data_IF_671268062521
#
_entry.id   IF_671268062521
#
_cell.length_a   1.000
_cell.length_b   1.000
_cell.length_c   1.000
_cell.angle_alpha   90.00
_cell.angle_beta   90.00
_cell.angle_gamma   90.00
#
_symmetry.space_group_name_H-M   'P 1'
#
loop_
_entity.id
_entity.type
_entity.pdbx_description
1 polymer ?
#
# COMPACT_ATOMS: atom_id res chain seq x y z
N UNK A 1 16.06 -6.93 -2.74
CA UNK A 1 15.19 -7.33 -3.09
C UNK A 1 14.29 -6.31 -3.74
N UNK A 2 13.56 -6.27 -4.92
CA UNK A 2 13.01 -5.47 -5.82
C UNK A 2 11.15 -5.51 -4.73
N UNK A 3 10.50 -4.43 -5.62
CA UNK A 3 9.28 -4.44 -4.98
C UNK A 3 8.24 -5.26 -5.12
N UNK A 4 8.04 -6.07 -6.50
CA UNK A 4 7.76 -7.51 -7.07
C UNK A 4 8.13 -8.36 -6.33
N UNK A 5 9.46 -9.25 -6.02
CA UNK A 5 9.86 -9.99 -5.31
C UNK A 5 9.66 -10.08 -3.94
N UNK A 6 9.33 -9.04 -3.27
CA UNK A 6 8.73 -8.95 -1.83
C UNK A 6 7.48 -8.89 -1.99
N UNK A 7 6.78 -8.67 -2.67
CA UNK A 7 5.21 -9.34 -3.13
C UNK A 7 5.09 -10.40 -3.27
N UNK A 8 6.04 -11.07 -4.03
CA UNK A 8 5.36 -12.60 -4.52
C UNK A 8 5.89 -13.41 -3.37
N UNK A 9 7.08 -12.70 -2.49
CA UNK A 9 7.24 -13.54 -0.90
C UNK A 9 6.55 -13.51 -0.09
N UNK A 10 5.64 -12.51 0.13
CA UNK A 10 4.89 -12.53 0.78
C UNK A 10 3.15 -12.80 0.37
N UNK A 11 3.20 -13.46 -0.95
CA UNK A 11 2.15 -14.04 -1.27
C UNK A 11 1.05 -13.29 -1.97
N UNK A 12 1.43 -11.95 -2.03
CA UNK A 12 0.56 -10.77 -2.45
C UNK A 12 -0.20 -11.05 -3.78
N UNK A 13 -0.82 -12.02 -4.21
CA UNK A 13 -0.88 -12.71 -5.71
C UNK A 13 -2.37 -11.74 -6.16
N UNK A 14 -3.04 -11.03 -5.39
CA UNK A 14 -4.15 -10.41 -5.89
C UNK A 14 -3.76 -8.95 -6.37
N UNK A 15 -2.96 -8.17 -5.39
CA UNK A 15 -2.12 -6.96 -6.04
C UNK A 15 -1.34 -7.45 -7.39
N UNK A 16 -0.41 -8.47 -6.92
CA UNK A 16 0.29 -8.71 -8.10
C UNK A 16 -0.24 -8.90 -9.18
N UNK A 17 -1.62 -9.26 -9.40
CA UNK A 17 -2.38 -9.55 -10.45
C UNK A 17 -2.68 -8.15 -11.19
N UNK A 18 -3.01 -7.11 -10.83
CA UNK A 18 -3.63 -6.34 -10.57
C UNK A 18 -2.24 -5.16 -11.06
N UNK A 19 -0.98 -4.89 -10.33
CA UNK A 19 0.14 -4.41 -10.69
C UNK A 19 0.74 -5.08 -12.62
N UNK A 20 0.43 -6.55 -13.13
CA UNK A 20 0.66 -6.76 -14.20
C UNK A 20 -0.53 -6.49 -15.55
N UNK A 21 -1.80 -6.43 -15.03
CA UNK A 21 -3.00 -6.09 -15.75
C UNK A 21 -2.25 -4.35 -15.98
N UNK A 22 -2.03 -3.71 -15.21
CA UNK A 22 -1.71 -2.55 -15.57
C UNK A 22 -0.44 -2.40 -15.86
N UNK A 23 0.50 -3.24 -16.04
CA UNK A 23 2.16 -3.31 -16.62
C UNK A 23 2.64 -2.50 -16.04
N UNK A 24 2.68 -2.29 -14.06
CA UNK A 24 3.41 -1.16 -13.47
C UNK A 24 4.23 -2.09 -12.69
N UNK A 25 4.70 -3.37 -13.12
CA UNK A 25 5.75 -4.24 -11.91
C UNK A 25 7.02 -3.47 -12.21
N UNK A 26 7.59 -2.44 -13.40
CA UNK A 26 8.75 -2.34 -13.86
C UNK A 26 8.76 -0.83 -13.40
N UNK A 27 7.31 -0.36 -13.05
CA UNK A 27 7.47 1.20 -12.71
C UNK A 27 8.01 1.04 -11.26
N UNK A 28 7.11 -0.45 -10.43
CA UNK A 28 7.06 0.15 -8.67
C UNK A 28 8.65 -0.59 -8.23
N UNK A 29 9.19 -1.69 -9.71
CA UNK A 29 10.82 -1.91 -9.55
C UNK A 29 11.85 -0.94 -9.48
N UNK A 30 11.51 0.77 -10.00
CA UNK A 30 12.02 1.68 -10.51
C UNK A 30 12.33 2.61 -9.32
N UNK A 31 10.81 2.48 -8.34
CA UNK A 31 10.32 3.32 -7.37
C UNK A 31 12.00 3.38 -6.25
N UNK A 32 12.72 4.42 -5.82
CA UNK A 32 13.45 4.83 -4.66
C UNK A 32 12.99 5.54 -3.59
N UNK A 33 13.35 5.39 -2.47
CA UNK A 33 12.94 5.98 -0.95
C UNK A 33 11.32 6.56 -1.03
N UNK A 34 10.77 5.20 -1.08
CA UNK A 34 9.14 5.12 -1.13
C UNK A 34 9.14 4.52 -0.28
N UNK A 35 7.47 4.26 0.24
CA UNK A 35 7.28 3.27 0.91
C UNK A 35 5.35 2.62 0.61
N UNK A 36 5.81 1.28 0.42
CA UNK A 36 4.25 0.64 -0.03
C UNK A 36 3.62 0.25 1.00
N UNK A 37 1.90 0.90 0.79
CA UNK A 37 1.11 0.09 1.41
C UNK A 37 -0.04 -0.53 0.96
N UNK A 38 0.59 -2.07 0.66
CA UNK A 38 -0.29 -3.13 -0.39
C UNK A 38 -1.47 -3.47 0.31
N UNK A 39 -2.74 -3.41 0.18
CA UNK A 39 -3.52 -4.04 0.85
C UNK A 39 -3.37 -5.44 0.45
N UNK A 40 -3.89 -6.65 1.78
CA UNK A 40 -3.73 -8.16 1.38
C UNK A 40 -4.74 -8.55 0.13
N UNK A 41 -4.63 -9.98 0.50
CA UNK A 41 -5.45 -10.58 -0.38
C UNK A 41 -6.93 -10.33 -0.39
N UNK A 42 -7.10 -10.29 0.90
CA UNK A 42 -8.37 -10.39 2.04
C UNK A 42 -8.99 -8.83 1.66
N UNK A 43 -8.14 -8.19 1.87
CA UNK A 43 -8.50 -6.57 1.56
C UNK A 43 -9.04 -6.62 0.25
N UNK A 44 -8.23 -7.26 -0.96
CA UNK A 44 -8.78 -6.65 -2.37
C UNK A 44 -10.22 -7.41 -2.90
N UNK A 45 -10.38 -9.02 -2.06
CA UNK A 45 -11.42 -9.56 -2.46
C UNK A 45 -12.29 -9.08 -1.55
N UNK A 46 -12.86 -8.39 -0.33
CA UNK A 46 -13.18 -7.83 0.61
C UNK A 46 -14.13 -6.07 -0.69
N UNK A 47 -13.46 -5.90 -1.69
CA UNK A 47 -13.76 -4.90 -2.31
C UNK A 47 -14.69 -5.43 -3.71
N UNK A 48 -15.87 -5.05 -3.39
CA UNK A 48 -17.28 -5.40 -4.25
C UNK A 48 -16.53 -5.54 -5.77
N UNK A 49 -16.68 -6.92 -6.48
CA UNK A 49 -16.18 -7.36 -7.57
C UNK A 49 -16.43 -6.05 -8.91
N UNK A 50 -17.97 -5.75 -8.81
CA UNK A 50 -18.24 -4.80 -9.67
C UNK A 50 -17.05 -3.40 -9.87
N UNK A 51 -16.58 -2.66 -8.20
CA UNK A 51 -15.96 -1.92 -8.69
C UNK A 51 -14.43 -2.45 -8.72
N UNK A 52 -13.85 -4.06 -8.35
CA UNK A 52 -12.86 -4.00 -8.92
C UNK A 52 -13.09 -4.48 -10.40
N UNK A 53 -13.83 -5.12 -11.81
CA UNK A 53 -14.03 -4.82 -12.51
C UNK A 53 -13.88 -3.42 -13.11
N UNK A 54 -14.40 -2.99 -12.54
CA UNK A 54 -14.25 -1.51 -13.39
C UNK A 54 -12.73 -0.94 -13.35
N UNK A 55 -12.42 -1.19 -11.92
CA UNK A 55 -10.81 -0.76 -11.86
C UNK A 55 -9.81 -1.35 -13.06
N UNK A 56 -10.27 -2.99 -13.16
CA UNK A 56 -9.17 -3.53 -14.43
C UNK A 56 -9.45 -2.99 -16.12
N UNK A 57 -10.87 -2.74 -16.23
CA UNK A 57 -11.44 -2.18 -17.40
C UNK A 57 -10.90 -0.71 -17.83
N UNK A 58 -10.73 0.16 -16.13
CA UNK A 58 -10.06 1.35 -16.52
C UNK A 58 -8.30 1.48 -16.24
N UNK A 59 -7.69 1.32 -17.01
CA UNK A 59 -6.14 1.17 -17.12
C UNK A 59 -5.95 2.72 -16.66
N UNK A 60 -6.37 3.98 -16.81
CA UNK A 60 -5.88 5.03 -15.87
C UNK A 60 -6.31 5.11 -14.65
N UNK A 61 -7.91 4.87 -14.00
CA UNK A 61 -7.82 4.59 -12.78
C UNK A 61 -7.26 3.77 -11.98
N UNK A 62 -6.91 2.50 -12.23
CA UNK A 62 -6.20 1.08 -12.03
C UNK A 62 -4.94 2.25 -11.64
N UNK A 63 -4.17 2.47 -12.55
CA UNK A 63 -2.77 2.83 -12.34
C UNK A 63 -2.90 4.44 -11.45
N UNK A 64 -4.32 5.18 -10.96
CA UNK A 64 -4.03 6.15 -9.91
C UNK A 64 -4.33 5.38 -8.89
N UNK A 65 -5.36 4.73 -8.18
CA UNK A 65 -5.29 3.31 -7.45
C UNK A 65 -4.00 3.27 -6.97
N UNK A 66 -3.25 2.36 -8.04
CA UNK A 66 -1.95 1.56 -7.42
C UNK A 66 -1.32 2.81 -6.86
N UNK A 67 -0.54 3.99 -7.87
CA UNK A 67 0.12 5.21 -7.45
C UNK A 67 -0.27 5.46 -5.98
N UNK A 68 -1.72 5.28 -5.60
CA UNK A 68 -2.43 6.22 -4.74
C UNK A 68 -1.67 5.21 -3.43
N UNK A 69 -1.07 3.99 -3.23
CA UNK A 69 -0.74 3.13 -2.27
C UNK A 69 0.69 2.96 -2.28
N UNK A 70 1.62 3.66 -2.83
CA UNK A 70 2.69 4.46 -2.68
C UNK A 70 2.93 5.94 -1.94
N UNK A 71 3.72 5.91 -1.08
CA UNK A 71 4.38 6.84 -0.28
C UNK A 71 5.64 7.35 -0.97
N UNK A 72 6.06 8.78 -0.77
CA UNK A 72 7.20 9.36 -0.84
C UNK A 72 7.49 8.87 0.24
N UNK A 73 9.47 9.24 0.47
CA UNK A 73 9.83 8.42 1.49
C UNK A 73 9.54 7.30 2.24
N UNK A 74 10.93 7.16 3.08
CA UNK A 74 10.65 5.79 3.51
C UNK A 74 10.16 6.21 5.12
N UNK A 75 8.88 5.93 5.24
CA UNK A 75 8.53 6.21 6.61
C UNK A 75 9.02 5.48 7.26
N UNK A 76 9.49 6.32 8.27
CA UNK A 76 10.14 6.37 9.70
C UNK A 76 9.09 6.51 10.30
N UNK A 77 7.71 5.29 10.62
CA UNK A 77 6.80 5.52 11.80
C UNK A 77 7.31 5.78 13.29
N UNK A 78 7.15 6.98 13.69
CA UNK A 78 7.69 7.70 15.24
C UNK A 78 6.94 8.54 15.70
N UNK A 79 5.95 8.70 14.96
CA UNK A 79 5.19 9.74 15.89
C UNK A 79 3.83 9.81 15.63
N UNK A 80 2.73 9.63 16.29
CA UNK A 80 1.16 9.73 16.61
C UNK A 80 0.76 9.94 15.76
N UNK A 81 1.05 10.73 14.95
CA UNK A 81 0.40 11.36 13.50
C UNK A 81 1.59 11.52 12.38
N UNK A 82 1.48 11.14 10.90
CA UNK A 82 2.27 11.53 9.96
C UNK A 82 1.48 11.90 9.07
N UNK A 83 1.88 12.39 7.96
CA UNK A 83 1.46 12.59 6.50
C UNK A 83 2.69 12.28 5.43
N UNK A 84 2.58 11.89 4.94
CA UNK A 84 2.63 11.60 3.60
C UNK A 84 2.79 11.99 2.00
N UNK A 85 3.15 12.37 1.26
CA UNK A 85 2.90 12.68 0.03
C UNK A 85 2.59 10.84 -1.05
N UNK A 86 1.58 11.22 -1.39
CA UNK A 86 1.34 9.54 -2.46
C UNK A 86 2.20 10.08 -3.95
N UNK A 87 2.29 9.03 -4.51
CA UNK A 87 2.94 9.46 -5.59
C UNK A 87 1.99 9.56 -6.74
N UNK A 88 0.98 9.12 -6.31
CA UNK A 88 -0.99 10.15 -7.09
C UNK A 88 -0.80 11.53 -6.46
N UNK A 89 -0.20 12.48 -7.75
CA UNK A 89 -0.50 14.20 -7.32
C UNK A 89 -1.52 14.40 -6.81
N UNK A 90 -1.48 15.73 -5.59
CA UNK A 90 -2.35 16.05 -4.86
C UNK A 90 -2.58 15.71 -3.58
N UNK A 91 -2.20 14.40 -3.77
CA UNK A 91 -2.86 13.28 -2.72
C UNK A 91 -1.86 13.41 -1.70
N UNK A 92 -2.11 12.73 -0.54
CA UNK A 92 -1.67 12.52 0.65
C UNK A 92 -2.05 11.32 1.86
N UNK A 93 -0.81 10.75 2.01
CA UNK A 93 -1.35 9.27 2.70
C UNK A 93 -1.15 9.96 4.29
N UNK A 94 -2.24 9.94 4.82
CA UNK A 94 -2.22 9.90 7.03
C UNK A 94 -1.66 8.79 7.54
N UNK A 95 -1.29 8.72 8.15
CA UNK A 95 -0.27 7.30 8.70
C UNK A 95 -0.76 7.79 10.43
N UNK A 96 -1.25 6.90 11.55
CA UNK A 96 -1.46 7.22 12.72
C UNK A 96 -0.95 5.88 13.51
N UNK A 97 -0.53 6.05 14.59
CA UNK A 97 -0.68 5.23 15.47
C UNK A 97 -1.09 5.45 16.62
N UNK A 98 -2.19 4.19 16.70
CA UNK A 98 -2.55 4.53 18.61
C UNK A 98 -1.96 3.13 19.35
N UNK A 99 -1.41 3.63 20.65
CA UNK A 99 -0.73 3.33 21.35
C UNK A 99 -1.74 3.13 22.56
N UNK A 100 -2.43 1.67 22.74
CA UNK A 100 -3.44 1.56 23.58
C UNK A 100 -2.95 1.03 24.67
N UNK A 101 -2.53 1.91 25.67
CA UNK A 101 -2.54 1.87 27.02
C UNK A 101 -1.06 0.82 27.27
N UNK A 102 -0.54 1.04 28.22
CA UNK A 102 0.67 0.40 28.79
C UNK A 102 1.66 -1.16 28.51
N UNK A 103 0.77 -2.00 28.03
CA UNK A 103 1.32 -3.37 27.52
C UNK A 103 0.56 -3.82 26.30
N UNK A 104 -0.04 -2.96 25.41
CA UNK A 104 -0.69 -3.49 24.01
C UNK A 104 0.61 -2.75 23.26
N UNK A 105 0.70 -3.78 21.97
CA UNK A 105 1.59 -3.55 20.78
C UNK A 105 0.81 -2.30 20.22
N UNK A 106 1.82 -1.42 19.42
CA UNK A 106 0.88 0.00 18.97
C UNK A 106 0.49 -0.48 17.84
N UNK A 107 -0.68 -0.16 17.54
CA UNK A 107 -1.09 -0.23 16.41
C UNK A 107 -1.14 1.17 15.23
N UNK A 108 -0.34 0.37 14.30
CA UNK A 108 -0.12 1.36 12.91
C UNK A 108 -1.82 1.42 11.91
N UNK A 109 -2.11 2.57 11.42
CA UNK A 109 -3.47 2.77 10.91
C UNK A 109 -2.37 3.85 9.60
N UNK A 110 -2.82 3.43 8.47
CA UNK A 110 -2.78 3.93 7.47
C UNK A 110 -3.97 4.14 6.56
N UNK A 111 -4.48 5.49 6.33
CA UNK A 111 -6.01 5.97 6.19
C UNK A 111 -6.82 5.06 6.95
N UNK A 112 -7.22 4.68 7.66
CA UNK A 112 -7.74 3.77 8.59
C UNK A 112 -7.88 2.50 8.25
N UNK A 113 -6.92 1.84 7.48
CA UNK A 113 -6.59 0.40 7.35
C UNK A 113 -5.59 0.14 8.63
N UNK A 114 -5.36 -1.03 9.16
CA UNK A 114 -4.70 -1.43 9.65
C UNK A 114 -3.44 -2.10 9.20
N UNK A 115 -2.33 -1.81 9.97
CA UNK A 115 -1.18 -2.20 9.10
C UNK A 115 -1.13 -3.66 9.66
N UNK A 116 -0.82 -4.81 9.14
CA UNK A 116 -0.84 -6.30 9.23
C UNK A 116 0.82 -6.73 9.42
N UNK A 117 1.38 -5.79 8.31
CA UNK A 117 2.90 -6.43 8.34
C UNK A 117 3.53 -5.19 8.40
N UNK A 118 4.02 -4.71 9.31
CA UNK A 118 5.22 -3.87 9.20
C UNK A 118 6.42 -4.12 9.14
N UNK A 119 7.10 -3.23 8.24
CA UNK A 119 8.68 -2.93 7.98
C UNK A 119 9.50 -4.06 7.13
N UNK A 120 8.79 -4.44 6.46
CA UNK A 120 9.28 -5.26 5.50
C UNK A 120 10.16 -4.19 4.35
N UNK A 121 11.59 -4.66 4.76
CA UNK A 121 12.63 -3.54 3.90
C UNK A 121 12.93 -4.46 2.38
N UNK A 122 13.09 -3.40 1.48
CA UNK A 122 13.55 -3.66 0.18
C UNK A 122 13.79 -2.81 -0.75
N UNK A 123 14.96 -3.28 -1.58
CA UNK A 123 15.65 -2.02 -2.57
C UNK A 123 14.39 -1.09 -2.88
N UNK A 124 14.88 0.03 -2.78
CA UNK A 124 13.87 1.31 -2.93
C UNK A 124 12.68 1.73 -1.65
N UNK A 125 12.96 0.74 -0.67
CA UNK A 125 12.32 1.57 0.89
C UNK A 125 11.66 0.64 1.40
N UNK A 126 9.97 0.69 1.50
CA UNK A 126 9.78 -0.73 2.98
C UNK A 126 8.24 -0.60 2.43
N UNK A 127 7.77 -1.61 2.49
CA UNK A 127 6.64 -2.63 2.21
C UNK A 127 6.10 -2.42 3.93
N UNK A 128 4.67 -2.43 3.82
CA UNK A 128 3.46 -2.51 4.84
C UNK A 128 2.23 -2.84 4.06
N UNK A 129 2.19 -4.24 4.41
CA UNK A 129 1.06 -4.81 4.36
C UNK A 129 -0.26 -4.33 5.08
N UNK A 130 -1.53 -3.61 4.37
CA UNK A 130 -3.11 -3.45 5.33
C UNK A 130 -4.16 -4.50 4.99
N UNK A 131 -4.75 -3.97 5.79
CA UNK A 131 -6.14 -4.83 5.87
C UNK A 131 -7.58 -4.37 4.93
N UNK A 132 -6.90 -2.83 4.07
CA UNK A 132 -7.97 -2.67 3.61
C UNK A 132 -7.64 -1.75 2.19
N UNK A 133 -8.33 -1.94 0.97
CA UNK A 133 -7.76 -1.05 0.27
C UNK A 133 -7.86 0.14 0.10
N UNK A 134 -7.11 1.21 0.14
CA UNK A 134 -7.07 3.01 0.45
C UNK A 134 -7.56 3.43 -1.14
N UNK A 135 -8.20 4.14 -1.05
CA UNK A 135 -8.56 5.58 -1.81
C UNK A 135 -9.96 5.10 -2.63
N UNK A 136 -11.17 3.98 -1.93
CA UNK A 136 -12.35 3.60 -2.43
C UNK A 136 -13.45 4.03 -1.75
N UNK A 137 -13.16 5.09 -0.92
CA UNK A 137 -14.65 5.95 -0.43
C UNK A 137 -14.12 7.22 -0.79
#
# INVERSE_FOLDING_TARGET
KSASEVLEEYGLNEFLSLLEAANLKKLYDSFENVTFFIPSNEAIRAVPAGLLDSLMSNINTLFSVLLYHVADGTAQIKMPEQIFNSKLQNTSIKVQVHSSYPHAAPQVLVQCALVLSPGNKMCGGNLHVINKVSNLY
#
